data_IF_083378418474
#
_entry.id   IF_083378418474
#
_cell.length_a   1.000
_cell.length_b   1.000
_cell.length_c   1.000
_cell.angle_alpha   90.00
_cell.angle_beta   90.00
_cell.angle_gamma   90.00
#
_symmetry.space_group_name_H-M   'P 1'
#
loop_
_entity.id
_entity.type
_entity.pdbx_description
1 polymer ?
#
# COMPACT_ATOMS: atom_id res chain seq x y z
N UNK A 1 -8.42 -21.43 -15.48
CA UNK A 1 -8.40 -21.28 -15.12
C UNK A 1 -8.14 -20.22 -14.48
N UNK A 2 -8.60 -20.36 -14.48
CA UNK A 2 -8.33 -19.50 -14.35
C UNK A 2 -7.75 -19.09 -13.84
N UNK A 3 -7.73 -18.79 -12.93
CA UNK A 3 -6.76 -18.84 -12.56
C UNK A 3 -6.31 -18.32 -13.03
N UNK A 4 -5.83 -18.68 -13.45
CA UNK A 4 -5.17 -18.25 -13.80
C UNK A 4 -4.82 -17.01 -13.94
N UNK A 5 -5.75 -16.22 -13.40
CA UNK A 5 -5.60 -15.10 -13.06
C UNK A 5 -5.05 -14.50 -12.43
N UNK A 6 -3.58 -14.60 -12.43
CA UNK A 6 -2.35 -14.07 -12.14
C UNK A 6 -2.46 -12.46 -12.00
N UNK A 7 -2.76 -11.64 -11.10
CA UNK A 7 -2.17 -10.20 -11.44
C UNK A 7 -1.57 -9.77 -10.77
N UNK A 8 -0.98 -8.98 -11.86
CA UNK A 8 0.67 -8.03 -11.51
C UNK A 8 -0.05 -7.60 -9.62
N UNK A 9 1.07 -8.01 -8.58
CA UNK A 9 1.35 -7.36 -7.83
C UNK A 9 2.40 -6.44 -7.52
N UNK A 10 2.90 -5.28 -7.10
CA UNK A 10 3.32 -4.95 -6.51
C UNK A 10 3.38 -4.73 -5.24
N UNK A 11 4.66 -4.45 -4.05
CA UNK A 11 5.03 -4.67 -2.97
C UNK A 11 5.81 -3.69 -2.44
N UNK A 12 5.90 -2.84 -2.02
CA UNK A 12 6.55 -2.26 -0.76
C UNK A 12 6.52 -1.96 0.32
N UNK A 13 7.62 -2.00 0.77
CA UNK A 13 7.88 -2.05 2.86
C UNK A 13 8.49 -0.80 2.57
N UNK A 14 7.76 0.16 3.36
CA UNK A 14 8.01 1.01 3.97
C UNK A 14 8.46 1.37 5.69
N UNK A 15 9.41 1.96 5.59
CA UNK A 15 10.35 1.49 7.05
C UNK A 15 9.02 3.05 7.72
N UNK A 16 9.00 2.52 8.73
CA UNK A 16 7.89 3.52 10.15
C UNK A 16 8.90 3.61 11.66
N UNK A 17 8.67 4.27 12.06
CA UNK A 17 9.25 4.04 13.51
C UNK A 17 8.44 3.21 14.49
N UNK A 18 9.12 2.12 15.34
CA UNK A 18 8.51 1.66 16.34
C UNK A 18 7.11 2.41 17.44
N UNK A 19 5.99 1.45 16.88
CA UNK A 19 4.92 1.98 17.66
C UNK A 19 4.13 3.58 16.92
N UNK A 20 4.68 3.38 15.86
CA UNK A 20 4.29 4.18 14.62
C UNK A 20 2.92 4.29 14.65
N UNK A 21 2.05 4.99 14.91
CA UNK A 21 0.39 4.16 14.49
C UNK A 21 -0.22 4.72 13.44
N UNK A 22 0.03 4.07 12.45
CA UNK A 22 0.00 4.51 10.73
C UNK A 22 -1.56 4.16 10.56
N UNK A 23 -2.78 3.83 11.01
CA UNK A 23 -3.74 3.63 11.20
C UNK A 23 -4.63 4.92 11.53
N UNK A 24 -3.40 5.99 12.45
CA UNK A 24 -4.26 7.18 12.88
C UNK A 24 -3.69 8.57 11.76
N UNK A 25 -2.85 7.87 11.02
CA UNK A 25 -2.50 8.77 9.96
C UNK A 25 -3.30 9.35 9.10
N UNK A 26 -3.75 9.93 8.81
CA UNK A 26 -4.68 10.72 8.16
C UNK A 26 -4.63 10.91 6.48
N UNK A 27 -3.68 11.26 5.77
CA UNK A 27 -2.89 11.29 4.39
C UNK A 27 -2.98 9.85 3.83
N UNK A 28 -2.44 9.11 4.76
CA UNK A 28 -1.95 7.65 4.28
C UNK A 28 -3.53 7.12 4.40
N UNK A 29 -4.42 7.31 5.65
CA UNK A 29 -5.79 6.86 5.19
C UNK A 29 -6.54 7.28 4.12
N UNK A 30 -6.46 8.42 4.09
CA UNK A 30 -7.29 9.20 2.76
C UNK A 30 -6.73 8.28 1.12
N UNK A 31 -5.38 8.44 1.35
CA UNK A 31 -5.32 7.74 0.25
C UNK A 31 -5.19 6.32 -0.40
N UNK A 32 -5.38 5.65 0.91
CA UNK A 32 -5.71 4.56 0.70
C UNK A 32 -6.86 4.65 0.15
N UNK A 33 -7.51 4.93 0.89
CA UNK A 33 -9.32 5.29 0.45
C UNK A 33 -9.02 5.49 -0.84
N UNK A 34 -8.75 6.30 -1.46
CA UNK A 34 -8.90 6.75 -2.72
C UNK A 34 -8.21 5.58 -3.68
N UNK A 35 -6.69 4.90 -3.65
CA UNK A 35 -6.47 4.12 -3.91
C UNK A 35 -7.54 2.55 -4.00
N UNK A 36 -8.27 2.26 -3.26
CA UNK A 36 -9.19 0.72 -2.96
C UNK A 36 -10.04 1.49 -3.86
N UNK A 37 -10.77 2.56 -4.12
CA UNK A 37 -11.44 3.09 -5.53
C UNK A 37 -11.28 2.76 -6.85
N UNK A 38 -9.73 3.29 -6.35
CA UNK A 38 -9.25 2.87 -8.27
C UNK A 38 -9.32 1.43 -8.92
N UNK A 39 -9.18 0.90 -7.40
CA UNK A 39 -8.86 -0.40 -8.22
C UNK A 39 -10.07 -1.00 -8.02
N UNK A 40 -10.85 -0.79 -7.11
CA UNK A 40 -12.30 -1.34 -7.17
C UNK A 40 -12.74 -2.15 -8.29
N UNK A 41 -13.01 -3.63 -8.43
CA UNK A 41 -13.40 -4.31 -9.52
C UNK A 41 -11.98 -4.74 -10.51
N UNK A 42 -11.10 -4.37 -10.33
CA UNK A 42 -9.46 -4.71 -11.19
C UNK A 42 -8.79 -5.11 -10.18
N UNK A 43 -8.84 -5.32 -8.89
CA UNK A 43 -7.71 -5.77 -7.93
C UNK A 43 -7.77 -5.72 -6.33
N UNK A 44 -7.08 -5.21 -5.87
CA UNK A 44 -7.43 -4.89 -4.17
C UNK A 44 -6.01 -4.27 -3.64
N UNK A 45 -5.80 -3.66 -2.40
CA UNK A 45 -5.10 -3.16 -1.62
C UNK A 45 -4.94 -3.58 -0.25
N UNK A 46 -3.64 -3.58 0.06
CA UNK A 46 -3.61 -4.48 1.01
C UNK A 46 -2.52 -3.91 2.16
N UNK A 47 -2.81 -3.84 3.35
CA UNK A 47 -1.75 -3.10 4.27
C UNK A 47 -1.20 -3.84 5.27
N UNK A 48 -0.22 -3.81 5.76
CA UNK A 48 0.19 -4.71 6.72
C UNK A 48 1.47 -4.53 7.53
N UNK A 49 1.56 -4.38 8.81
CA UNK A 49 2.81 -4.32 9.55
C UNK A 49 3.30 -4.96 9.46
N UNK A 50 4.76 -5.31 9.32
CA UNK A 50 5.72 -6.57 9.48
C UNK A 50 5.20 -7.02 11.36
N UNK A 51 5.74 -8.22 11.62
CA UNK A 51 5.71 -8.58 12.65
C UNK A 51 6.75 -8.78 13.60
N UNK A 52 7.65 -8.48 12.37
CA UNK A 52 9.50 -8.60 13.38
C UNK A 52 10.33 -7.01 12.91
N UNK A 53 10.29 -6.37 11.95
CA UNK A 53 10.65 -5.19 11.86
C UNK A 53 9.91 -4.29 11.71
N UNK A 54 10.20 -2.87 11.72
CA UNK A 54 9.42 -1.25 12.22
C UNK A 54 9.12 -1.60 10.35
N UNK A 55 8.43 -2.37 9.94
CA UNK A 55 7.93 -1.92 8.03
C UNK A 55 6.62 -2.05 8.36
N UNK A 56 6.44 -1.37 7.09
CA UNK A 56 4.55 -1.55 6.73
C UNK A 56 5.18 -2.48 5.54
N UNK A 57 4.19 -2.89 4.88
CA UNK A 57 3.86 -3.47 3.70
C UNK A 57 2.32 -3.35 3.27
N UNK A 58 2.83 -2.30 1.90
CA UNK A 58 2.00 -2.31 0.90
C UNK A 58 1.42 -3.17 -0.15
N UNK A 59 0.69 -3.28 -0.25
CA UNK A 59 0.70 -4.39 -1.66
C UNK A 59 -0.32 -3.83 -2.30
N UNK A 60 -0.37 -3.75 -3.72
CA UNK A 60 -1.43 -3.63 -4.70
C UNK A 60 -1.45 -4.65 -6.04
N UNK A 61 -2.68 -4.91 -5.80
CA UNK A 61 -2.74 -6.25 -6.98
C UNK A 61 -4.02 -5.58 -7.97
N UNK A 62 -3.45 -5.38 -9.14
CA UNK A 62 -4.52 -4.72 -10.36
C UNK A 62 -3.96 -5.44 -11.47
N UNK A 63 -4.91 -5.64 -12.80
CA UNK A 63 -4.73 -5.84 -13.78
C UNK A 63 -4.23 -5.22 -14.91
N UNK A 64 -3.32 -4.30 -13.86
CA UNK A 64 -2.91 -3.59 -14.71
C UNK A 64 -0.91 -2.65 -13.76
N UNK A 65 -0.13 -3.56 -14.00
CA UNK A 65 1.26 -3.36 -13.28
C UNK A 65 1.46 -2.04 -13.11
N UNK A 66 1.35 -0.86 -13.76
CA UNK A 66 1.61 0.59 -14.15
C UNK A 66 0.85 1.21 -12.88
N UNK A 67 -0.41 0.62 -12.80
CA UNK A 67 -1.52 1.16 -12.14
C UNK A 67 -1.12 0.69 -10.40
N UNK A 68 -0.93 -0.60 -10.33
CA UNK A 68 -0.09 -0.76 -9.24
C UNK A 68 0.49 -0.26 -8.83
N UNK A 69 1.92 -0.20 -9.41
CA UNK A 69 2.78 0.26 -8.95
C UNK A 69 2.66 1.87 -8.47
N UNK A 70 2.20 2.40 -9.07
CA UNK A 70 1.39 4.33 -9.08
C UNK A 70 1.00 4.02 -7.37
N UNK A 71 -0.35 3.10 -7.40
CA UNK A 71 -0.38 3.26 -6.24
C UNK A 71 -0.03 2.93 -5.18
N UNK A 72 0.84 2.30 -5.12
CA UNK A 72 2.02 1.79 -4.16
C UNK A 72 2.49 2.92 -3.38
N UNK A 73 3.38 3.64 -4.56
CA UNK A 73 4.05 5.08 -4.39
C UNK A 73 3.42 5.74 -4.11
N UNK A 74 2.24 6.24 -4.02
CA UNK A 74 1.60 6.96 -3.85
C UNK A 74 1.03 6.86 -2.17
N UNK A 75 0.57 5.89 -1.62
CA UNK A 75 0.20 5.19 -0.30
C UNK A 75 1.71 5.68 0.47
N UNK A 76 2.95 4.90 -0.18
CA UNK A 76 4.10 5.40 1.11
C UNK A 76 4.60 6.36 0.53
N UNK A 77 4.52 7.04 0.02
CA UNK A 77 4.83 8.06 -0.12
C UNK A 77 4.13 9.56 0.95
N UNK A 78 2.61 8.59 0.85
CA UNK A 78 1.53 9.67 1.61
C UNK A 78 2.01 9.27 3.23
N UNK A 79 2.32 8.24 3.88
CA UNK A 79 3.14 8.05 5.19
C UNK A 79 3.63 9.64 5.45
N UNK A 80 3.78 10.30 7.01
CA UNK A 80 4.67 11.44 7.62
C UNK A 80 5.65 11.26 8.29
N UNK A 81 5.91 9.64 7.94
CA UNK A 81 7.10 8.82 9.19
C UNK A 81 8.46 9.99 8.62
N UNK A 82 8.66 10.58 6.81
CA UNK A 82 9.83 10.76 6.61
C UNK A 82 10.52 11.97 7.48
N UNK A 83 9.08 12.82 7.95
CA UNK A 83 9.51 13.99 8.35
C UNK A 83 9.98 14.18 9.84
N UNK A 84 10.05 12.59 10.01
CA UNK A 84 11.18 12.29 11.19
C UNK A 84 12.63 12.22 11.06
N UNK A 85 12.68 12.78 10.00
CA UNK A 85 14.97 13.02 9.76
C UNK A 85 15.22 14.19 10.90
#
# INVERSE_FOLDING_TARGET
TADLQLLPQVLVNKRIPAGYHWQNDRDFSRTVEACRTEVEGRGRVLIRPSGTEPLLRIMVEADDAYLAAELTSRMAESLSVEHQA
#
